data_IF_998842169979
#
_entry.id   IF_998842169979
#
_cell.length_a   1.000
_cell.length_b   1.000
_cell.length_c   1.000
_cell.angle_alpha   90.00
_cell.angle_beta   90.00
_cell.angle_gamma   90.00
#
_symmetry.space_group_name_H-M   'P 1'
#
loop_
_entity.id
_entity.type
_entity.pdbx_description
1 polymer ?
#
# COMPACT_ATOMS: atom_id res chain seq x y z
N UNK A 1 -4.06 18.19 7.09
CA UNK A 1 -4.44 17.26 5.73
C UNK A 1 -3.79 15.79 6.21
N UNK A 2 -4.56 14.98 6.04
CA UNK A 2 -4.31 13.48 5.69
C UNK A 2 -3.67 13.18 4.49
N UNK A 3 -3.06 12.77 4.27
CA UNK A 3 -2.61 12.39 2.97
C UNK A 3 -2.54 10.42 2.91
N UNK A 4 -2.69 9.56 1.74
CA UNK A 4 -2.27 8.49 1.63
C UNK A 4 -1.52 8.26 0.94
N UNK A 5 -0.04 7.76 1.10
CA UNK A 5 1.30 7.52 0.41
C UNK A 5 1.26 6.53 -0.49
N UNK A 6 1.82 6.85 -1.72
CA UNK A 6 2.31 5.46 -2.23
C UNK A 6 3.32 5.16 -2.81
N UNK A 7 4.28 4.06 -2.61
CA UNK A 7 5.40 4.19 -2.64
C UNK A 7 6.08 2.48 -3.32
N UNK A 8 6.78 2.22 -3.74
CA UNK A 8 7.57 1.03 -4.44
C UNK A 8 8.44 0.73 -3.52
N UNK A 9 9.38 1.93 -2.52
CA UNK A 9 9.74 1.74 -1.43
C UNK A 9 9.88 0.60 -0.40
N UNK A 10 10.32 -0.65 -0.44
CA UNK A 10 10.18 -1.50 0.14
C UNK A 10 10.48 -1.16 1.98
N UNK A 11 11.75 -0.86 1.75
CA UNK A 11 12.33 0.10 2.84
C UNK A 11 11.47 0.82 3.82
N UNK A 12 10.73 1.92 2.57
CA UNK A 12 9.97 2.34 3.81
C UNK A 12 8.67 1.92 4.12
N UNK A 13 8.08 1.20 3.19
CA UNK A 13 7.06 -0.07 3.60
C UNK A 13 7.29 -0.67 4.76
N UNK A 14 8.21 -1.28 5.12
CA UNK A 14 8.55 -2.11 6.27
C UNK A 14 8.66 -1.08 7.53
N UNK A 15 9.27 -0.01 7.32
CA UNK A 15 9.07 0.56 8.37
C UNK A 15 8.27 1.10 8.91
N UNK A 16 6.83 1.59 7.85
CA UNK A 16 6.15 1.61 8.94
C UNK A 16 5.45 0.82 8.66
N UNK A 17 5.38 -0.21 8.28
CA UNK A 17 4.86 -1.38 8.67
C UNK A 17 5.00 -1.53 10.81
N UNK A 18 6.71 -1.46 10.88
CA UNK A 18 6.98 -1.77 11.95
C UNK A 18 6.74 -0.32 13.36
N UNK A 19 6.67 0.70 12.74
CA UNK A 19 6.11 2.11 13.43
C UNK A 19 4.79 2.07 13.34
N UNK A 20 4.81 1.90 14.59
CA UNK A 20 3.35 1.56 15.03
C UNK A 20 2.54 3.24 15.36
N UNK A 21 3.00 4.27 14.34
CA UNK A 21 2.71 5.44 13.67
C UNK A 21 1.50 5.39 13.29
N UNK A 22 0.35 6.14 13.67
CA UNK A 22 -1.01 6.53 12.70
C UNK A 22 -0.37 7.34 11.19
N UNK A 23 -1.38 6.77 10.72
CA UNK A 23 -0.83 7.12 9.24
C UNK A 23 -2.33 7.25 8.59
N UNK A 24 -2.60 7.79 7.45
CA UNK A 24 -4.10 8.22 6.65
C UNK A 24 -4.20 6.74 5.81
N UNK A 25 -2.81 6.14 5.58
CA UNK A 25 -2.74 4.74 4.99
C UNK A 25 -1.72 5.03 4.07
N UNK A 26 -1.20 3.66 3.46
CA UNK A 26 0.22 3.37 3.03
C UNK A 26 -0.45 2.55 1.88
N UNK A 27 -0.28 2.93 0.29
CA UNK A 27 -0.14 1.69 -0.34
C UNK A 27 1.19 1.78 -1.14
N UNK A 28 1.72 0.39 -0.63
CA UNK A 28 3.06 -0.57 -0.57
C UNK A 28 3.06 -1.09 -2.21
N UNK A 29 3.94 -0.70 -3.03
CA UNK A 29 3.90 -1.41 -4.47
C UNK A 29 4.99 -2.54 -4.42
N UNK A 30 4.81 -3.56 -4.30
CA UNK A 30 5.56 -4.80 -4.29
C UNK A 30 6.08 -5.73 -5.38
N UNK A 31 6.79 -4.95 -6.28
CA UNK A 31 6.70 -5.32 -7.66
C UNK A 31 8.10 -5.77 -8.03
N UNK A 32 8.26 -6.58 -8.88
CA UNK A 32 9.90 -6.53 -9.70
C UNK A 32 10.36 -5.11 -10.03
N UNK A 33 11.40 -5.05 -10.17
CA UNK A 33 12.29 -3.70 -10.51
C UNK A 33 12.44 -3.57 -11.85
N UNK A 34 12.26 -4.70 -12.49
CA UNK A 34 12.87 -4.57 -14.24
C UNK A 34 11.27 -4.25 -14.71
N UNK A 35 10.11 -4.38 -14.19
CA UNK A 35 8.92 -4.17 -14.88
C UNK A 35 8.49 -2.48 -15.40
N UNK A 36 8.49 -2.57 -16.84
CA UNK A 36 8.03 -1.66 -17.57
C UNK A 36 7.19 -0.41 -16.41
N UNK A 37 7.50 0.77 -16.25
CA UNK A 37 6.76 1.78 -15.50
C UNK A 37 5.31 1.54 -15.98
N UNK A 38 4.70 1.45 -17.16
CA UNK A 38 3.47 1.34 -17.86
C UNK A 38 2.63 0.18 -17.12
N UNK A 39 3.49 -1.10 -16.99
CA UNK A 39 3.03 -2.06 -16.22
C UNK A 39 2.38 -1.81 -14.80
N UNK A 40 3.77 -1.07 -14.41
CA UNK A 40 3.67 -0.75 -12.71
C UNK A 40 1.78 -0.02 -12.46
N UNK A 41 1.69 0.72 -13.44
CA UNK A 41 0.95 2.13 -13.42
C UNK A 41 -0.50 1.38 -13.56
N UNK A 42 -0.47 0.34 -14.70
CA UNK A 42 -1.67 -0.47 -14.87
C UNK A 42 -1.97 -1.70 -13.68
N UNK A 43 -1.49 -2.07 -12.99
CA UNK A 43 -0.82 -2.95 -11.63
C UNK A 43 -1.88 -1.66 -10.45
N UNK A 44 -1.31 -0.57 -10.50
CA UNK A 44 -1.56 -0.11 -9.53
C UNK A 44 -3.17 0.72 -9.81
N UNK A 45 -3.44 0.97 -10.50
CA UNK A 45 -4.25 1.74 -11.23
C UNK A 45 -6.21 0.52 -10.78
N UNK A 46 -5.60 -0.74 -11.49
CA UNK A 46 -6.36 -1.92 -11.32
C UNK A 46 -6.37 -1.97 -9.80
N UNK A 47 -4.99 -2.00 -8.92
CA UNK A 47 -5.62 -2.09 -7.37
C UNK A 47 -6.07 -1.02 -7.11
N UNK A 48 -6.36 0.02 -7.51
CA UNK A 48 -6.89 1.48 -6.78
C UNK A 48 -8.65 0.92 -7.40
N UNK A 49 -8.95 0.86 -8.69
CA UNK A 49 -10.29 0.48 -8.68
C UNK A 49 -10.87 -0.54 -7.87
N UNK A 50 -10.14 -1.40 -6.88
CA UNK A 50 -10.82 -2.19 -6.79
C UNK A 50 -11.20 -2.08 -5.40
N UNK A 51 -10.11 -1.08 -4.59
CA UNK A 51 -9.77 -0.66 -3.51
C UNK A 51 -10.84 0.86 -2.80
N UNK A 52 -11.74 0.34 -1.59
CA UNK A 52 -12.58 1.65 -1.00
C UNK A 52 -11.74 2.23 -0.28
N UNK A 53 -12.18 3.83 0.26
CA UNK A 53 -11.83 4.18 1.39
C UNK A 53 -11.54 3.75 2.18
N UNK A 54 -12.34 2.63 2.81
CA UNK A 54 -12.51 2.42 3.88
C UNK A 54 -11.63 1.55 4.11
N UNK A 55 -10.94 0.56 3.16
CA UNK A 55 -9.49 -0.54 2.97
C UNK A 55 -8.54 -0.25 2.81
N UNK A 56 -8.45 1.70 2.33
CA UNK A 56 -7.20 1.61 3.00
C UNK A 56 -6.71 3.15 3.91
N UNK A 57 -7.99 3.87 4.57
CA UNK A 57 -8.24 4.65 5.60
C UNK A 57 -7.47 3.77 7.35
N UNK A 58 -6.33 4.10 7.16
CA UNK A 58 -5.23 3.85 8.50
C UNK A 58 -4.96 2.12 8.29
N UNK A 59 -4.87 1.72 7.08
CA UNK A 59 -4.37 0.52 6.60
C UNK A 59 -2.75 0.57 5.90
N UNK A 60 -2.60 -0.39 5.63
CA UNK A 60 -0.82 -0.95 5.01
C UNK A 60 -1.85 -1.83 3.76
N UNK A 61 -1.91 -1.21 2.17
CA UNK A 61 -2.51 -1.73 1.42
C UNK A 61 -0.71 -2.24 0.64
N UNK A 62 -0.47 -4.09 0.29
CA UNK A 62 0.70 -4.04 -0.23
C UNK A 62 -0.14 -4.92 -1.22
N UNK A 63 0.31 -4.08 -2.67
CA UNK A 63 -0.10 -4.25 -3.79
C UNK A 63 1.00 -5.11 -4.77
N UNK A 64 1.13 -6.63 -4.57
CA UNK A 64 2.18 -7.57 -5.54
C UNK A 64 1.40 -7.75 -6.99
N UNK A 65 2.16 -7.90 -7.97
CA UNK A 65 1.57 -8.40 -9.41
C UNK A 65 0.28 -9.58 -9.42
N UNK A 66 0.22 -10.64 -8.22
CA UNK A 66 -0.74 -11.30 -8.36
C UNK A 66 -1.99 -10.89 -7.32
N UNK A 67 -2.17 -9.95 -6.47
CA UNK A 67 -2.80 -9.55 -5.51
C UNK A 67 -2.90 -8.60 -4.61
N UNK A 68 -3.92 -8.00 -3.76
CA UNK A 68 -3.61 -6.65 -3.07
C UNK A 68 -4.08 -7.83 -1.80
N UNK A 69 -2.93 -7.32 -0.20
CA UNK A 69 -3.27 -7.60 1.10
C UNK A 69 -3.41 -6.41 1.55
N UNK A 70 -4.59 -6.90 2.75
CA UNK A 70 -4.65 -5.59 3.63
C UNK A 70 -4.36 -5.74 4.39
N UNK A 71 -3.80 -4.51 5.41
CA UNK A 71 -3.32 -4.79 7.07
C UNK A 71 -3.44 -3.91 7.68
N UNK A 72 -4.53 -4.36 8.25
CA UNK A 72 -5.10 -3.36 9.74
C UNK A 72 -4.07 -3.37 10.77
N UNK A 73 -4.09 -2.11 11.64
CA UNK A 73 -3.97 -2.06 12.69
C UNK A 73 -4.18 -2.99 13.63
N UNK A 74 -4.25 -4.05 14.37
CA UNK A 74 -4.58 -5.00 15.46
C UNK A 74 -5.24 -3.63 16.87
N UNK A 75 -5.89 -3.02 16.96
CA UNK A 75 -6.43 -2.20 18.22
C UNK A 75 -5.89 -3.09 19.39
N UNK A 76 -4.27 -3.04 20.25
CA UNK A 76 -4.23 -4.04 20.93
C UNK A 76 -5.37 -2.70 21.93
N UNK A 77 -6.19 -3.71 22.83
CA UNK A 77 -6.77 -3.20 24.24
C UNK A 77 -6.11 -3.44 25.19
#
# INVERSE_FOLDING_TARGET
MKATIITADVGFGSLAYLSAVEHAGIILLRLPVELPIETVNEILLNALRNLTAQEITGSIVVVDQRKVRIRRKKRIE
#
